data_IF_757949781254
#
_entry.id   IF_757949781254
#
_cell.length_a   1.000
_cell.length_b   1.000
_cell.length_c   1.000
_cell.angle_alpha   90.00
_cell.angle_beta   90.00
_cell.angle_gamma   90.00
#
_symmetry.space_group_name_H-M   'P 1'
#
loop_
_entity.id
_entity.type
_entity.pdbx_description
1 polymer ?
#
# COMPACT_ATOMS: atom_id res chain seq x y z
N UNK A 1 2.36 14.13 12.97
CA UNK A 1 3.12 13.25 11.79
C UNK A 1 3.61 11.92 12.20
N UNK A 2 2.50 11.05 11.58
CA UNK A 2 3.32 9.96 11.66
C UNK A 2 3.26 8.99 10.51
N UNK A 3 3.27 7.74 9.82
CA UNK A 3 3.03 6.98 9.15
C UNK A 3 1.96 6.36 9.31
N UNK A 4 1.27 6.46 8.06
CA UNK A 4 -0.55 6.01 8.04
C UNK A 4 -0.15 4.03 8.64
N UNK A 5 -0.68 3.65 9.16
CA UNK A 5 -1.04 2.25 9.58
C UNK A 5 -1.15 1.54 8.15
N UNK A 6 -1.48 2.22 7.29
CA UNK A 6 -1.74 1.36 5.66
C UNK A 6 -0.57 1.45 4.76
N UNK A 7 0.57 1.93 5.23
CA UNK A 7 1.68 2.41 4.55
C UNK A 7 2.77 1.20 4.29
N UNK A 8 3.37 0.93 3.29
CA UNK A 8 3.69 -0.14 3.03
C UNK A 8 4.69 -0.83 4.27
N UNK A 9 5.72 0.60 4.59
CA UNK A 9 6.81 0.09 5.53
C UNK A 9 6.32 -0.37 6.86
N UNK A 10 4.98 0.13 7.44
CA UNK A 10 4.23 -0.23 8.28
C UNK A 10 3.61 -1.57 8.69
N UNK A 11 2.90 -1.59 7.64
CA UNK A 11 2.22 -2.98 6.66
C UNK A 11 2.78 -4.54 6.75
N UNK A 12 4.43 -3.97 6.40
CA UNK A 12 5.79 -5.11 6.20
C UNK A 12 6.17 -5.17 7.50
N UNK A 13 6.37 -4.49 8.33
CA UNK A 13 7.38 -4.34 9.11
C UNK A 13 8.03 -5.39 9.80
N UNK A 14 6.48 -6.09 10.61
CA UNK A 14 7.15 -7.38 11.37
C UNK A 14 7.71 -8.80 10.36
N UNK A 15 7.23 -8.95 9.11
CA UNK A 15 8.40 -9.46 8.26
C UNK A 15 9.22 -8.80 7.68
N UNK A 16 9.47 -7.72 7.48
CA UNK A 16 10.80 -7.23 7.54
C UNK A 16 12.01 -7.46 8.58
N UNK A 17 11.11 -6.99 9.98
CA UNK A 17 12.22 -7.66 11.13
C UNK A 17 12.37 -8.94 10.75
N UNK A 18 12.02 -10.23 10.58
CA UNK A 18 12.44 -11.05 10.96
C UNK A 18 12.96 -11.67 9.42
N UNK A 19 12.87 -11.08 9.11
CA UNK A 19 13.85 -10.82 7.28
C UNK A 19 15.39 -10.37 7.74
N UNK A 20 15.01 -9.43 8.20
CA UNK A 20 16.73 -9.02 8.73
C UNK A 20 17.59 -9.95 9.80
N UNK A 21 16.48 -10.39 10.80
CA UNK A 21 17.15 -11.27 11.62
C UNK A 21 17.18 -13.09 11.07
N UNK A 22 16.70 -13.27 10.03
CA UNK A 22 16.88 -14.71 9.14
C UNK A 22 16.22 -15.69 9.70
N UNK A 23 15.22 -15.24 10.50
CA UNK A 23 14.37 -16.01 11.04
C UNK A 23 13.13 -16.22 9.95
N UNK A 24 13.06 -17.36 9.30
CA UNK A 24 12.39 -17.16 7.98
C UNK A 24 11.22 -17.98 8.28
N UNK A 25 10.85 -18.63 9.75
CA UNK A 25 9.55 -19.03 9.96
C UNK A 25 8.25 -17.99 10.70
N UNK A 26 9.57 -17.13 11.05
CA UNK A 26 8.43 -15.77 11.63
C UNK A 26 8.35 -15.12 10.53
N UNK A 27 9.04 -14.81 9.64
CA UNK A 27 9.01 -14.19 8.41
C UNK A 27 7.41 -14.68 7.61
N UNK A 28 7.56 -15.98 7.04
CA UNK A 28 6.33 -16.46 7.09
C UNK A 28 5.22 -16.21 7.42
N UNK A 29 4.43 -16.69 8.91
CA UNK A 29 3.59 -16.60 9.78
C UNK A 29 3.49 -14.95 9.65
N UNK A 30 4.56 -13.90 9.66
CA UNK A 30 3.79 -12.09 9.76
C UNK A 30 3.39 -11.96 8.33
N UNK A 31 4.12 -12.64 7.52
CA UNK A 31 3.57 -12.73 5.89
C UNK A 31 2.08 -12.60 5.42
N UNK A 32 2.20 -14.30 6.20
CA UNK A 32 0.46 -15.07 6.06
C UNK A 32 -0.20 -14.29 7.12
N UNK A 33 -0.37 -13.93 8.03
CA UNK A 33 -1.34 -12.57 8.30
C UNK A 33 -1.73 -11.38 7.99
N UNK A 34 -0.43 -10.56 7.24
CA UNK A 34 -0.67 -9.74 6.35
C UNK A 34 -1.74 -9.74 4.89
N UNK A 35 -1.37 -11.43 4.74
CA UNK A 35 -1.74 -11.60 3.32
C UNK A 35 -3.81 -12.11 3.46
N UNK A 36 -3.36 -12.72 4.48
CA UNK A 36 -5.16 -13.01 5.32
C UNK A 36 -5.81 -12.14 5.64
N UNK A 37 -5.44 -10.82 6.19
CA UNK A 37 -6.35 -10.45 6.54
C UNK A 37 -6.56 -9.28 5.77
N UNK A 38 -5.88 -9.00 4.52
CA UNK A 38 -6.28 -8.15 3.22
C UNK A 38 -7.20 -9.13 2.35
N UNK A 39 -7.55 -10.78 2.21
CA UNK A 39 -8.22 -11.50 1.88
C UNK A 39 -9.56 -11.12 2.86
N UNK A 40 -9.63 -11.10 3.68
CA UNK A 40 -10.76 -11.03 5.01
C UNK A 40 -11.27 -9.66 4.32
N UNK A 41 -10.85 -8.58 4.62
CA UNK A 41 -11.16 -7.18 4.08
C UNK A 41 -11.62 -7.32 2.75
N UNK A 42 -11.30 -7.76 2.00
CA UNK A 42 -11.41 -7.97 0.76
C UNK A 42 -12.96 -8.50 0.58
N UNK A 43 -13.30 -9.93 1.01
CA UNK A 43 -14.28 -10.40 1.36
C UNK A 43 -15.53 -9.60 2.10
N UNK A 44 -15.01 -8.79 2.97
CA UNK A 44 -15.99 -8.38 4.00
C UNK A 44 -16.36 -6.89 2.66
N UNK A 45 -15.91 -6.41 2.34
CA UNK A 45 -16.12 -5.22 1.37
C UNK A 45 -16.82 -5.89 0.09
N UNK A 46 -16.68 -6.71 -0.50
CA UNK A 46 -17.33 -7.39 -1.32
C UNK A 46 -19.02 -7.88 -1.08
N UNK A 47 -19.11 -8.54 0.05
CA UNK A 47 -20.16 -8.65 0.92
C UNK A 47 -20.92 -7.37 1.39
N UNK A 48 -20.40 -6.37 1.37
CA UNK A 48 -21.22 -5.06 1.25
C UNK A 48 -21.73 -4.42 0.12
N UNK A 49 -21.28 -4.98 -0.91
CA UNK A 49 -21.43 -4.77 -2.13
C UNK A 49 -20.51 -3.39 -2.64
N UNK A 50 -19.49 -3.17 -1.77
CA UNK A 50 -18.51 -2.19 -1.76
C UNK A 50 -17.70 -1.78 -2.94
N UNK A 51 -17.14 -0.80 -3.75
CA UNK A 51 -16.34 -1.14 -4.60
C UNK A 51 -15.29 -0.44 -3.90
N UNK A 52 -13.84 -1.11 -4.20
CA UNK A 52 -13.29 -0.51 -3.85
C UNK A 52 -12.35 0.64 -5.07
N UNK A 53 -12.08 1.87 -4.19
CA UNK A 53 -11.12 2.90 -5.27
C UNK A 53 -10.44 3.50 -4.02
N UNK A 54 -9.09 3.82 -5.21
CA UNK A 54 -7.85 4.07 -4.88
C UNK A 54 -8.20 5.19 -4.37
N UNK A 55 -7.07 5.56 -3.00
CA UNK A 55 -7.11 6.75 -2.39
C UNK A 55 -6.31 8.41 -2.67
N UNK A 56 -5.54 7.96 -4.10
CA UNK A 56 -4.71 8.92 -4.23
C UNK A 56 -4.79 9.45 -6.03
N UNK A 57 -5.25 7.93 -6.27
CA UNK A 57 -5.42 7.87 -7.91
C UNK A 57 -7.48 7.69 -8.08
N UNK A 58 -7.71 8.25 -9.35
CA UNK A 58 -9.12 8.03 -9.98
C UNK A 58 -8.71 6.52 -10.95
N UNK A 59 -9.07 5.99 -11.07
CA UNK A 59 -9.18 4.90 -12.16
C UNK A 59 -10.57 4.83 -12.77
N UNK A 60 -10.47 4.96 -14.46
CA UNK A 60 -11.69 4.43 -15.30
C UNK A 60 -10.94 3.26 -16.32
N UNK A 61 -11.68 2.36 -16.28
CA UNK A 61 -11.28 1.68 -17.65
C UNK A 61 -12.41 2.13 -19.09
N UNK A 62 -11.47 2.54 -20.20
CA UNK A 62 -12.31 2.65 -21.45
C UNK A 62 -13.16 1.38 -21.89
N UNK A 63 -13.91 1.82 -23.11
CA UNK A 63 -14.55 0.93 -24.08
C UNK A 63 -13.66 -0.40 -24.45
N UNK A 64 -12.42 0.09 -24.46
CA UNK A 64 -11.34 -0.97 -25.10
C UNK A 64 -10.69 -1.73 -23.62
N UNK A 65 -10.93 -1.71 -22.59
CA UNK A 65 -10.95 -2.19 -21.50
C UNK A 65 -9.15 -1.65 -21.56
N UNK A 66 -8.91 -0.86 -21.78
CA UNK A 66 -7.49 -0.16 -21.38
C UNK A 66 -7.54 0.92 -19.78
N UNK A 67 -6.72 0.69 -18.76
CA UNK A 67 -7.15 1.47 -17.62
C UNK A 67 -6.00 3.40 -18.02
N UNK A 68 -7.17 4.49 -17.90
CA UNK A 68 -6.58 5.82 -17.43
C UNK A 68 -6.70 5.85 -15.97
N UNK A 69 -5.40 6.70 -15.51
CA UNK A 69 -4.70 6.76 -14.56
C UNK A 69 -4.73 8.03 -14.28
N UNK A 70 -5.29 8.91 -13.15
CA UNK A 70 -5.33 10.00 -12.81
C UNK A 70 -4.99 10.09 -11.45
N UNK A 71 -3.68 11.45 -11.13
CA UNK A 71 -3.29 11.64 -9.73
C UNK A 71 -5.25 12.50 -9.40
N UNK A 72 -5.45 12.36 -7.74
CA UNK A 72 -6.26 13.12 -7.35
C UNK A 72 -5.93 14.59 -7.14
N UNK A 73 -4.75 14.68 -6.50
CA UNK A 73 -3.85 15.74 -6.37
C UNK A 73 -2.65 16.02 -7.37
N UNK A 74 -2.78 17.53 -7.85
CA UNK A 74 -2.24 18.01 -8.95
C UNK A 74 -0.90 18.14 -8.43
N UNK A 75 -0.47 17.84 -6.94
CA UNK A 75 0.81 18.42 -6.08
C UNK A 75 0.97 17.75 -5.40
N UNK A 76 1.91 17.10 -5.32
CA UNK A 76 2.83 16.65 -3.87
C UNK A 76 3.51 17.32 -3.32
N UNK A 77 3.43 17.35 -1.66
CA UNK A 77 4.15 18.18 -0.16
C UNK A 77 5.52 18.05 -0.68
N UNK A 78 6.33 18.93 -0.58
CA UNK A 78 8.08 18.89 -0.68
C UNK A 78 8.25 17.62 -0.14
N UNK A 79 9.37 16.76 -0.91
CA UNK A 79 10.12 15.66 -0.08
C UNK A 79 10.56 16.04 1.07
N UNK A 80 10.42 15.40 2.50
CA UNK A 80 10.78 15.50 3.79
C UNK A 80 12.20 15.68 3.84
N UNK A 81 13.27 15.06 3.04
CA UNK A 81 14.79 15.30 2.75
C UNK A 81 14.42 16.16 1.29
N UNK A 82 15.80 17.06 1.58
CA UNK A 82 16.13 18.30 0.68
C UNK A 82 17.82 17.31 0.67
N UNK A 83 18.05 17.35 -0.66
CA UNK A 83 19.66 16.99 -1.03
C UNK A 83 19.99 18.57 -1.67
N UNK A 84 20.79 18.85 -0.87
CA UNK A 84 21.72 20.38 -1.64
C UNK A 84 21.78 19.76 -3.14
N UNK A 85 21.89 20.45 -3.91
CA UNK A 85 22.60 20.19 -5.52
C UNK A 85 23.99 21.18 -5.17
N UNK A 86 25.18 19.97 -5.77
CA UNK A 86 26.42 20.78 -5.79
C UNK A 86 26.36 21.83 -6.46
N UNK A 87 27.60 22.84 -6.23
CA UNK A 87 27.29 23.94 -6.78
C UNK A 87 28.49 23.71 -7.93
#
# INVERSE_FOLDING_TARGET
MGVSASESAVVWAEVSAAILNKDWEAARQAKRRVEETARRLTKERNERGEVWTPSHFSLWQNKHGDWECWPLEDSVPPAPIVVPSPS
#
